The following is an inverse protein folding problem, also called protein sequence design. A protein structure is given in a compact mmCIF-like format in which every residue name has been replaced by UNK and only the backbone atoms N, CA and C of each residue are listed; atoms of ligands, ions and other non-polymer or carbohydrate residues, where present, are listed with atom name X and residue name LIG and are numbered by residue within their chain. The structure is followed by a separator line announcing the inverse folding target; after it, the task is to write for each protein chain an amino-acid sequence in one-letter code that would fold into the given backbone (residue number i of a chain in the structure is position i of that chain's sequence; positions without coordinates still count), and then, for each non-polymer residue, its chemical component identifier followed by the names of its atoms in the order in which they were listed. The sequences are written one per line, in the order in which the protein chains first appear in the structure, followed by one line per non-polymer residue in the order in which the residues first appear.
data_IF_769454729711
#
_entry.id   IF_769454729711
#
_cell.length_a   1.000
_cell.length_b   1.000
_cell.length_c   1.000
_cell.angle_alpha   90.00
_cell.angle_beta   90.00
_cell.angle_gamma   90.00
#
_symmetry.space_group_name_H-M   'P 1'
#
loop_
_entity.id
_entity.type
_entity.pdbx_description
1 polymer ?
#
# COMPACT_ATOMS: atom_id res chain seq x y z
N UNK A 1 -24.46 35.04 30.37
CA UNK A 1 -23.08 35.51 31.03
C UNK A 1 -22.75 34.96 32.34
N UNK A 2 -21.84 33.62 32.38
CA UNK A 2 -21.49 33.39 33.85
C UNK A 2 -20.26 32.64 32.97
N UNK A 3 -19.32 33.43 33.67
CA UNK A 3 -17.99 32.67 33.66
C UNK A 3 -17.71 32.16 34.88
N UNK A 4 -16.98 30.97 34.78
CA UNK A 4 -16.23 30.09 36.13
C UNK A 4 -14.69 29.78 35.68
N UNK A 5 -14.11 30.35 36.16
CA UNK A 5 -12.31 30.39 36.70
C UNK A 5 -12.25 29.18 37.29
N UNK A 6 -11.30 27.99 37.00
CA UNK A 6 -10.45 27.40 37.78
C UNK A 6 -9.44 27.68 38.50
N UNK A 7 -8.97 28.31 39.46
CA UNK A 7 -7.23 27.73 39.75
C UNK A 7 -7.14 26.97 40.75
N UNK A 8 -6.02 25.91 40.50
CA UNK A 8 -5.09 25.03 41.13
C UNK A 8 -4.46 25.84 41.78
N UNK A 9 -4.10 25.77 42.92
CA UNK A 9 -3.24 26.32 43.88
C UNK A 9 -1.79 24.87 44.28
N UNK A 10 -0.61 25.29 44.48
CA UNK A 10 0.58 24.27 44.31
C UNK A 10 0.67 24.28 45.86
N UNK A 11 1.03 23.02 46.56
CA UNK A 11 1.27 23.02 47.94
C UNK A 11 2.56 22.19 48.25
N UNK A 12 3.69 22.87 48.41
CA UNK A 12 4.95 22.31 48.75
C UNK A 12 4.79 21.95 50.01
N UNK A 13 5.72 20.66 50.10
CA UNK A 13 5.43 20.20 52.08
C UNK A 13 7.66 19.92 51.84
N UNK A 14 8.09 20.61 53.00
CA UNK A 14 8.93 20.32 53.16
C UNK A 14 9.31 20.00 54.45
N UNK A 15 10.21 19.02 54.99
CA UNK A 15 10.49 18.12 56.31
C UNK A 15 11.91 18.40 56.67
N UNK A 16 11.76 18.17 58.05
CA UNK A 16 13.41 18.43 58.52
C UNK A 16 13.55 17.16 59.13
N UNK A 17 15.49 17.10 58.92
CA UNK A 17 16.15 16.15 59.82
C UNK A 17 15.89 15.94 61.06
N UNK A 18 15.82 14.34 61.89
CA UNK A 18 16.53 14.71 63.22
C UNK A 18 17.66 13.38 62.89
N UNK A 19 19.25 13.64 63.61
CA UNK A 19 19.75 12.57 63.30
C UNK A 19 20.40 12.00 64.44
N UNK A 20 20.88 10.84 64.10
CA UNK A 20 21.31 9.85 65.41
C UNK A 20 22.64 9.67 64.69
N UNK A 21 23.78 9.72 65.75
CA UNK A 21 24.97 8.79 65.35
C UNK A 21 24.87 7.63 65.94
N UNK A 22 25.69 7.08 65.05
CA UNK A 22 26.65 6.09 65.65
C UNK A 22 27.46 5.26 65.04
N UNK A 23 29.06 4.28 65.66
CA UNK A 23 29.90 5.13 65.32
C UNK A 23 30.69 4.15 64.30
N UNK A 24 31.85 4.90 63.88
CA UNK A 24 33.06 4.63 62.87
C UNK A 24 33.66 3.20 63.38
N UNK A 25 33.84 2.32 62.31
CA UNK A 25 34.72 1.32 62.21
C UNK A 25 35.44 1.37 60.70
N UNK A 26 36.65 1.52 60.78
CA UNK A 26 37.33 2.01 59.84
C UNK A 26 37.80 0.41 58.86
N UNK A 27 37.54 0.02 57.67
CA UNK A 27 38.09 -1.12 57.10
C UNK A 27 38.14 -0.58 55.80
N UNK A 28 40.07 -1.25 55.27
CA UNK A 28 40.39 -0.35 54.27
C UNK A 28 40.21 -0.74 52.67
N UNK A 29 40.03 0.03 52.04
CA UNK A 29 39.71 0.58 50.76
C UNK A 29 39.99 -0.78 49.25
N UNK A 30 38.83 -1.18 49.17
CA UNK A 30 39.32 -2.33 47.50
C UNK A 30 38.83 -1.24 46.80
N UNK A 31 39.86 -0.88 46.03
CA UNK A 31 39.78 0.21 44.64
C UNK A 31 38.53 -0.86 43.99
N UNK A 32 37.84 0.14 43.23
CA UNK A 32 37.32 -0.19 42.18
C UNK A 32 37.80 -0.31 41.13
N UNK A 33 37.33 -1.93 40.51
CA UNK A 33 38.34 -1.93 39.09
C UNK A 33 36.81 -0.96 37.97
N UNK A 34 37.70 -0.23 37.18
CA UNK A 34 36.59 0.98 36.50
C UNK A 34 36.79 -0.22 35.49
N UNK A 35 35.50 -0.95 35.19
CA UNK A 35 35.00 -1.53 33.94
C UNK A 35 34.71 -0.72 32.88
N UNK A 36 35.23 0.01 31.76
CA UNK A 36 34.78 0.34 31.08
C UNK A 36 34.03 -0.57 30.35
N UNK A 37 32.81 -0.38 30.50
CA UNK A 37 31.55 -0.71 29.25
C UNK A 37 31.66 0.14 28.83
N UNK A 38 32.42 -0.11 26.64
CA UNK A 38 32.05 0.23 25.77
C UNK A 38 30.81 0.09 25.93
N UNK A 39 30.01 0.83 25.42
CA UNK A 39 28.43 0.78 24.72
C UNK A 39 28.98 0.69 23.79
N UNK A 40 28.90 -0.26 23.12
CA UNK A 40 28.48 -0.63 21.40
C UNK A 40 27.46 0.14 20.61
N UNK A 41 27.97 1.66 20.37
CA UNK A 41 26.97 1.95 19.39
C UNK A 41 26.63 0.71 18.55
N UNK A 42 25.52 0.22 19.16
CA UNK A 42 24.63 -0.60 17.96
C UNK A 42 24.63 0.49 16.62
N UNK A 43 25.14 0.55 15.44
CA UNK A 43 25.06 1.11 14.69
C UNK A 43 23.42 -0.10 13.75
N UNK A 44 22.41 0.74 14.66
CA UNK A 44 20.65 0.09 13.95
C UNK A 44 21.15 0.86 12.62
N UNK A 45 21.59 0.28 11.26
CA UNK A 45 21.50 0.92 10.29
C UNK A 45 19.94 0.71 10.46
N UNK A 46 19.12 1.94 10.62
CA UNK A 46 17.24 2.17 10.08
C UNK A 46 17.82 2.34 8.80
N UNK A 47 16.64 1.46 8.02
CA UNK A 47 16.13 1.56 6.58
C UNK A 47 15.30 2.40 6.74
N UNK A 48 15.77 3.54 6.32
CA UNK A 48 14.74 5.19 6.15
C UNK A 48 14.51 4.56 4.45
N UNK A 49 13.41 4.94 4.10
CA UNK A 49 13.15 5.13 2.98
C UNK A 49 13.61 6.37 2.33
N UNK A 50 14.34 6.51 0.80
CA UNK A 50 14.75 7.65 0.22
C UNK A 50 14.03 8.35 -0.66
N UNK A 51 13.95 9.81 -0.71
CA UNK A 51 13.09 10.35 -1.91
C UNK A 51 14.36 10.37 -3.31
N UNK A 52 13.61 9.28 -3.68
CA UNK A 52 13.80 9.08 -5.63
C UNK A 52 13.68 10.09 -6.05
N UNK A 53 14.52 10.69 -7.21
CA UNK A 53 14.24 11.34 -8.04
C UNK A 53 14.20 11.23 -9.46
N UNK A 54 12.88 11.83 -9.70
CA UNK A 54 12.66 11.45 -10.77
C UNK A 54 13.36 11.21 -12.10
N UNK A 55 13.78 10.39 -13.42
CA UNK A 55 13.99 9.89 -13.99
C UNK A 55 14.18 10.74 -15.01
N UNK A 56 14.17 12.21 -15.04
CA UNK A 56 14.41 12.93 -15.60
C UNK A 56 14.64 14.52 -15.24
N UNK A 57 15.35 15.63 -15.61
CA UNK A 57 15.90 16.78 -15.08
C UNK A 57 14.36 17.28 -14.57
N UNK A 58 14.80 18.00 -14.12
CA UNK A 58 12.99 18.97 -13.15
C UNK A 58 12.77 19.75 -14.47
N UNK A 59 13.23 20.47 -15.26
CA UNK A 59 12.94 21.11 -16.56
C UNK A 59 13.03 20.45 -17.88
N UNK A 60 12.80 18.62 -17.94
CA UNK A 60 12.57 18.28 -18.76
C UNK A 60 11.13 17.89 -19.57
N UNK A 61 10.92 18.40 -18.73
CA UNK A 61 8.74 18.48 -19.28
C UNK A 61 8.48 19.39 -19.78
N UNK A 62 9.02 20.43 -19.92
CA UNK A 62 8.64 21.76 -20.41
C UNK A 62 8.84 21.47 -21.83
N UNK A 63 7.38 22.66 -22.64
CA UNK A 63 6.45 23.55 -22.10
C UNK A 63 5.51 23.04 -21.33
N UNK A 64 5.46 21.44 -20.60
CA UNK A 64 4.13 20.79 -20.66
C UNK A 64 4.00 20.54 -19.14
N UNK A 65 4.79 20.65 -17.95
CA UNK A 65 4.94 20.59 -16.86
C UNK A 65 6.33 21.77 -16.39
N UNK A 66 6.00 22.77 -16.09
CA UNK A 66 6.71 23.48 -15.19
C UNK A 66 8.21 23.08 -14.77
N UNK A 67 9.21 23.53 -14.44
CA UNK A 67 10.29 23.19 -13.49
C UNK A 67 10.05 23.87 -12.41
N UNK A 68 9.45 24.46 -11.86
CA UNK A 68 8.75 25.28 -10.95
C UNK A 68 7.98 24.13 -9.97
N UNK A 69 6.99 23.66 -10.99
CA UNK A 69 5.84 22.56 -10.34
C UNK A 69 6.69 21.33 -9.92
N UNK A 70 7.67 20.82 -10.93
CA UNK A 70 9.08 19.91 -10.34
C UNK A 70 9.69 20.32 -9.05
N UNK A 71 10.00 21.28 -9.06
CA UNK A 71 10.39 21.68 -7.82
C UNK A 71 10.02 22.01 -6.43
N UNK A 72 8.63 22.36 -6.94
CA UNK A 72 7.76 21.99 -5.74
C UNK A 72 6.97 20.53 -5.53
N UNK A 73 6.50 19.92 -6.14
CA UNK A 73 5.76 18.35 -6.33
C UNK A 73 6.91 17.54 -5.77
N UNK A 74 7.66 17.29 -6.75
CA UNK A 74 9.03 16.41 -6.24
C UNK A 74 9.49 16.98 -4.93
N UNK A 75 10.41 18.26 -4.79
CA UNK A 75 11.00 18.94 -4.42
C UNK A 75 10.42 19.40 -2.45
N UNK A 76 9.12 19.44 -2.70
CA UNK A 76 8.45 19.74 -1.40
C UNK A 76 7.45 18.62 -0.97
N UNK A 77 6.71 18.80 -1.78
CA UNK A 77 5.46 17.92 -1.22
C UNK A 77 6.00 15.83 -1.49
N UNK A 78 6.36 15.78 -2.36
CA UNK A 78 6.68 14.02 -1.89
C UNK A 78 7.83 13.82 -1.15
N UNK A 79 9.26 15.13 -0.99
CA UNK A 79 10.12 14.87 -0.02
C UNK A 79 9.09 14.91 1.48
N UNK A 80 8.49 15.63 1.62
CA UNK A 80 7.64 15.85 3.04
C UNK A 80 6.71 14.73 3.40
N UNK A 81 6.21 14.11 2.47
CA UNK A 81 5.62 12.64 2.57
C UNK A 81 6.62 11.29 2.97
N UNK A 82 8.13 11.18 2.28
CA UNK A 82 8.96 10.70 3.08
C UNK A 82 9.71 10.86 4.16
N UNK A 83 9.93 12.30 4.71
CA UNK A 83 9.80 12.27 5.76
C UNK A 83 9.27 12.50 6.77
N UNK A 84 7.86 12.46 6.55
CA UNK A 84 6.95 12.24 7.70
C UNK A 84 7.03 10.73 7.74
N UNK A 85 6.89 9.74 6.94
CA UNK A 85 6.95 8.22 6.83
C UNK A 85 7.87 7.60 7.96
N UNK A 86 9.20 8.36 7.12
CA UNK A 86 10.47 7.38 7.96
C UNK A 86 10.38 8.23 9.65
N UNK A 87 9.70 9.41 10.16
CA UNK A 87 9.21 9.47 11.74
C UNK A 87 8.04 8.47 11.51
N UNK A 88 7.27 8.16 11.11
CA UNK A 88 6.27 7.01 11.83
C UNK A 88 6.21 5.73 11.87
N UNK A 89 7.47 5.19 11.10
CA UNK A 89 7.91 4.07 10.89
C UNK A 89 9.11 3.68 11.63
N UNK A 90 10.05 4.65 12.47
CA UNK A 90 10.83 4.03 13.18
C UNK A 90 10.45 3.97 14.47
N UNK A 91 11.55 2.70 15.15
CA UNK A 91 10.93 1.72 16.00
C UNK A 91 9.32 1.42 16.26
N UNK A 92 8.82 1.10 15.41
CA UNK A 92 7.66 0.55 15.26
C UNK A 92 7.79 -0.68 14.34
N UNK A 93 6.73 -1.45 13.91
CA UNK A 93 6.65 -3.16 13.64
C UNK A 93 6.55 -2.46 11.88
N UNK A 94 6.07 -1.36 11.81
CA UNK A 94 6.28 -0.87 10.29
C UNK A 94 7.44 -0.86 9.78
N UNK A 95 8.42 -1.16 10.54
CA UNK A 95 10.35 -0.39 10.24
C UNK A 95 10.92 -2.22 9.29
N UNK A 96 11.57 -1.59 8.25
CA UNK A 96 12.07 -2.74 7.47
C UNK A 96 11.30 -3.53 6.59
N UNK A 97 10.12 -2.84 6.67
CA UNK A 97 8.67 -3.24 5.72
C UNK A 97 9.40 -2.88 4.04
N UNK A 98 8.55 -3.32 3.01
CA UNK A 98 8.68 -2.74 2.45
C UNK A 98 7.67 -1.58 1.83
N UNK A 99 7.96 -0.66 0.69
CA UNK A 99 6.77 0.48 1.09
C UNK A 99 4.85 -0.14 0.81
N UNK A 100 5.12 -1.21 -0.08
CA UNK A 100 4.07 -1.60 -0.69
C UNK A 100 3.37 -2.31 0.68
N UNK A 101 4.07 -3.15 1.28
CA UNK A 101 3.92 -3.69 2.59
C UNK A 101 3.02 -2.75 3.61
N UNK A 102 3.88 -1.71 3.61
CA UNK A 102 3.22 -0.61 4.59
C UNK A 102 1.53 -0.48 4.11
N UNK A 103 2.05 0.32 2.91
CA UNK A 103 0.29 0.68 2.35
C UNK A 103 -0.26 -0.18 2.66
N UNK A 104 -0.51 -1.60 2.16
CA UNK A 104 -1.47 -2.77 2.52
C UNK A 104 -2.11 -2.93 3.29
N UNK A 105 -1.06 -3.03 5.36
CA UNK A 105 -1.45 -2.87 6.39
C UNK A 105 -1.64 -2.03 6.80
N UNK A 106 -1.60 -0.68 6.57
CA UNK A 106 -1.76 0.72 7.13
C UNK A 106 -2.85 0.81 6.23
N UNK A 107 -3.66 0.50 5.39
CA UNK A 107 -4.82 0.91 4.91
C UNK A 107 -6.47 0.24 5.82
N UNK A 108 -5.68 -0.99 6.16
CA UNK A 108 -6.70 -1.48 7.08
C UNK A 108 -8.04 -1.61 7.12
N UNK A 109 -8.43 -2.15 5.77
CA UNK A 109 -9.79 -2.07 5.30
C UNK A 109 -10.40 -0.53 5.19
N UNK A 110 -9.97 -0.20 5.39
CA UNK A 110 -10.57 1.60 4.83
C UNK A 110 -10.25 2.34 6.46
N UNK A 111 -9.92 1.59 7.44
CA UNK A 111 -10.14 2.56 9.23
C UNK A 111 -8.39 2.39 8.92
N UNK A 112 -8.18 3.87 8.22
CA UNK A 112 -6.58 4.12 7.79
C UNK A 112 -5.88 4.35 9.22
N UNK A 113 -4.64 3.47 9.43
CA UNK A 113 -3.87 3.78 10.12
C UNK A 113 -2.43 5.23 10.04
N UNK A 114 -2.00 5.74 10.87
CA UNK A 114 -1.21 7.12 10.94
C UNK A 114 -0.34 7.02 9.65
N UNK A 115 0.20 5.78 9.26
CA UNK A 115 1.11 6.07 8.47
C UNK A 115 1.05 6.02 6.80
N UNK A 116 -0.28 5.42 7.02
CA UNK A 116 -1.17 5.45 5.41
C UNK A 116 -0.93 6.45 4.48
N UNK A 117 -1.14 7.53 4.50
CA UNK A 117 -1.46 8.96 4.04
C UNK A 117 0.27 8.79 3.48
N UNK A 118 1.30 8.76 4.53
CA UNK A 118 2.56 9.16 3.81
C UNK A 118 2.78 8.35 3.26
N UNK A 119 3.04 7.02 3.28
CA UNK A 119 3.22 5.65 2.78
C UNK A 119 3.07 5.55 1.38
N UNK A 120 1.71 5.78 1.38
CA UNK A 120 1.02 5.56 0.33
C UNK A 120 0.75 6.48 -0.50
N UNK A 121 1.53 7.86 0.02
CA UNK A 121 1.73 9.42 -0.86
C UNK A 121 3.12 9.27 -1.81
N UNK A 122 3.95 8.33 -0.81
CA UNK A 122 5.20 8.28 -1.29
C UNK A 122 5.31 7.83 -2.31
N UNK A 123 5.06 6.60 -2.46
CA UNK A 123 4.49 5.75 -3.35
C UNK A 123 4.36 5.62 -4.47
N UNK A 124 2.46 6.46 -4.56
CA UNK A 124 1.52 7.34 -5.57
C UNK A 124 3.08 8.14 -6.22
N UNK A 125 3.92 9.53 -5.76
CA UNK A 125 4.59 9.72 -6.79
C UNK A 125 5.65 9.07 -7.08
N UNK A 126 6.44 8.48 -6.33
CA UNK A 126 7.15 7.56 -7.55
C UNK A 126 7.04 7.13 -8.54
N UNK A 127 5.73 6.20 -8.33
CA UNK A 127 5.07 6.12 -9.37
C UNK A 127 4.96 6.70 -10.66
N UNK A 128 4.26 8.03 -10.40
CA UNK A 128 3.91 9.29 -10.85
C UNK A 128 5.29 9.53 -11.70
N UNK A 129 6.52 9.94 -11.57
CA UNK A 129 7.20 10.43 -12.08
C UNK A 129 7.56 9.46 -13.24
N UNK A 130 7.46 7.90 -13.06
CA UNK A 130 8.02 7.20 -13.79
C UNK A 130 6.71 6.92 -14.82
N UNK A 131 5.68 7.63 -14.34
CA UNK A 131 4.53 7.27 -15.71
C UNK A 131 4.76 8.81 -16.59
N UNK A 132 5.34 9.45 -16.63
CA UNK A 132 6.26 10.29 -17.58
C UNK A 132 7.50 10.36 -18.10
N UNK A 133 7.80 10.99 -19.07
CA UNK A 133 9.01 11.00 -19.79
C UNK A 133 9.22 12.33 -21.16
N UNK A 134 10.15 12.84 -20.75
CA UNK A 134 10.63 13.83 -22.35
C UNK A 134 10.39 13.18 -23.75
N UNK A 135 9.27 14.03 -24.12
CA UNK A 135 8.82 13.90 -25.92
C UNK A 135 7.61 12.33 -25.08
N UNK A 136 7.04 12.10 -24.35
CA UNK A 136 6.15 11.41 -23.92
C UNK A 136 5.20 11.43 -24.89
N UNK A 137 3.48 10.76 -24.14
CA UNK A 137 2.21 11.04 -24.82
C UNK A 137 2.39 10.10 -26.12
N UNK A 138 1.52 10.59 -27.08
CA UNK A 138 0.99 9.53 -28.44
C UNK A 138 0.19 8.60 -27.89
N UNK A 139 0.29 6.88 -28.34
CA UNK A 139 -0.63 6.08 -28.52
C UNK A 139 0.49 5.23 -28.05
N UNK A 140 0.31 4.25 -27.07
CA UNK A 140 0.75 2.45 -26.90
C UNK A 140 1.13 1.90 -28.03
N UNK A 141 1.62 0.69 -28.20
CA UNK A 141 1.63 -0.22 -29.25
C UNK A 141 1.87 -2.11 -28.40
N UNK A 142 1.36 -2.54 -29.34
CA UNK A 142 1.61 -4.24 -28.92
C UNK A 142 0.92 -4.69 -28.20
N UNK A 143 1.20 -5.22 -26.72
CA UNK A 143 0.52 -5.79 -25.99
C UNK A 143 -0.66 -4.81 -25.40
N UNK A 144 -0.14 -3.84 -24.89
CA UNK A 144 -1.02 -3.33 -24.34
C UNK A 144 -2.09 -2.36 -24.95
N UNK A 145 -1.99 -1.83 -26.32
CA UNK A 145 -2.78 -1.85 -27.42
C UNK A 145 -3.95 -2.46 -27.51
N UNK A 146 -3.23 -3.57 -27.73
CA UNK A 146 -4.63 -4.75 -28.05
C UNK A 146 -5.34 -5.05 -26.80
N UNK A 147 -5.08 -4.83 -25.65
CA UNK A 147 -5.64 -4.99 -24.32
C UNK A 147 -6.07 -3.76 -24.69
N UNK A 148 -5.93 -2.60 -24.18
CA UNK A 148 -7.05 -1.19 -24.18
C UNK A 148 -7.80 -1.59 -25.54
N UNK A 149 -7.75 -1.84 -27.01
CA UNK A 149 -8.77 -1.88 -27.47
C UNK A 149 -9.80 -3.20 -27.03
N UNK A 150 -9.26 -4.35 -26.79
CA UNK A 150 -10.12 -5.33 -26.17
C UNK A 150 -11.40 -4.77 -24.65
N UNK A 151 -10.61 -4.30 -24.24
CA UNK A 151 -11.34 -3.71 -23.04
C UNK A 151 -12.02 -2.50 -22.90
N UNK A 152 -11.70 -1.10 -23.68
CA UNK A 152 -12.36 0.11 -23.37
C UNK A 152 -12.96 -0.05 -25.27
N UNK A 153 -12.64 -0.74 -26.13
CA UNK A 153 -13.22 -0.91 -27.76
C UNK A 153 -12.65 -0.01 -28.36
N UNK A 154 -11.74 0.96 -28.07
CA UNK A 154 -10.76 1.70 -28.81
C UNK A 154 -9.63 2.29 -27.95
N UNK A 155 -9.01 2.90 -28.38
CA UNK A 155 -7.79 3.78 -27.49
C UNK A 155 -8.08 5.11 -27.35
N UNK A 156 -9.03 5.98 -28.42
CA UNK A 156 -9.73 7.09 -28.05
C UNK A 156 -10.70 7.18 -26.98
N UNK A 157 -12.13 5.25 -26.94
CA UNK A 157 -12.74 5.82 -25.81
C UNK A 157 -11.72 5.45 -24.23
N UNK A 158 -11.11 4.69 -24.12
CA UNK A 158 -10.18 4.62 -22.72
C UNK A 158 -9.83 6.06 -22.80
N UNK A 159 -8.77 6.97 -23.47
CA UNK A 159 -8.89 8.02 -23.38
C UNK A 159 -9.56 8.97 -22.82
N UNK A 160 -10.87 8.97 -23.50
CA UNK A 160 -11.87 9.72 -23.10
C UNK A 160 -12.70 9.20 -21.35
N UNK A 161 -12.09 8.16 -21.21
CA UNK A 161 -13.01 7.48 -20.05
C UNK A 161 -11.87 7.83 -18.75
N UNK A 162 -10.57 7.99 -19.51
CA UNK A 162 -9.68 8.06 -18.13
C UNK A 162 -9.60 9.55 -18.29
N UNK A 163 -9.74 10.28 -19.14
CA UNK A 163 -9.69 11.39 -18.77
C UNK A 163 -11.07 12.21 -18.00
N UNK A 164 -12.37 11.22 -18.33
CA UNK A 164 -13.18 11.67 -17.55
C UNK A 164 -13.06 11.51 -16.11
N UNK A 165 -12.47 10.05 -16.04
CA UNK A 165 -12.40 9.72 -14.53
C UNK A 165 -11.34 10.86 -13.59
N UNK A 166 -10.08 10.83 -14.37
CA UNK A 166 -9.73 12.09 -13.75
C UNK A 166 -9.94 13.66 -13.13
N UNK A 167 -10.89 14.02 -14.81
CA UNK A 167 -11.78 15.38 -14.33
C UNK A 167 -12.68 15.19 -12.97
N UNK A 168 -13.61 14.08 -13.29
CA UNK A 168 -14.43 13.59 -11.97
C UNK A 168 -14.14 13.24 -10.93
N UNK A 169 -12.81 13.38 -10.63
CA UNK A 169 -11.94 13.40 -8.86
C UNK A 169 -12.41 14.46 -8.53
N UNK A 170 -13.51 14.48 -7.30
CA UNK A 170 -13.99 15.37 -6.53
C UNK A 170 -12.69 15.84 -5.19
N UNK A 171 -12.01 16.76 -5.18
CA UNK A 171 -11.36 17.15 -4.59
C UNK A 171 -9.93 16.69 -4.64
N UNK A 172 -9.51 16.08 -4.15
CA UNK A 172 -7.84 15.47 -4.10
C UNK A 172 -8.26 14.16 -4.65
N UNK A 173 -7.12 13.95 -5.23
CA UNK A 173 -6.91 11.98 -5.51
C UNK A 173 -6.24 11.64 -6.31
N UNK A 174 -6.52 10.98 -7.47
CA UNK A 174 -5.52 10.40 -8.75
C UNK A 174 -6.65 9.58 -9.35
N UNK A 175 -6.44 9.41 -10.89
CA UNK A 175 -6.73 8.50 -11.69
C UNK A 175 -5.64 7.53 -12.21
N UNK A 176 -6.09 6.24 -12.11
CA UNK A 176 -5.27 4.91 -13.00
C UNK A 176 -5.97 4.16 -14.02
N UNK A 177 -4.79 3.75 -14.33
CA UNK A 177 -5.36 2.39 -15.69
C UNK A 177 -4.56 1.42 -14.64
N UNK A 178 -4.96 0.73 -14.42
CA UNK A 178 -4.63 -0.71 -13.93
C UNK A 178 -4.94 -1.82 -14.22
N UNK A 179 -4.12 -2.79 -14.19
CA UNK A 179 -4.84 -4.30 -14.39
C UNK A 179 -5.09 -5.27 -13.28
N UNK A 180 -6.33 -5.85 -13.28
CA UNK A 180 -7.17 -6.45 -12.58
C UNK A 180 -7.15 -8.04 -12.85
N UNK A 181 -5.92 -8.83 -11.84
CA UNK A 181 -5.78 -9.67 -11.76
C UNK A 181 -6.57 -10.99 -10.96
N UNK A 182 -7.70 -10.19 -10.13
CA UNK A 182 -8.68 -10.87 -9.06
C UNK A 182 -9.87 -10.83 -9.35
N UNK A 183 -10.76 -11.52 -8.95
CA UNK A 183 -12.29 -11.99 -9.52
C UNK A 183 -12.98 -11.23 -8.09
N UNK A 184 -12.91 -11.35 -7.04
CA UNK A 184 -13.81 -10.97 -5.83
C UNK A 184 -12.94 -10.49 -4.72
N UNK A 185 -13.40 -9.37 -4.43
CA UNK A 185 -12.68 -8.51 -3.10
C UNK A 185 -11.67 -9.25 -2.67
N UNK A 186 -10.43 -7.81 -2.38
CA UNK A 186 -9.00 -8.50 -1.52
C UNK A 186 -10.06 -8.67 0.41
N UNK A 187 -9.49 -9.41 1.02
CA UNK A 187 -9.63 -9.12 2.61
C UNK A 187 -9.42 -7.20 3.12
N UNK A 188 -8.69 -6.90 2.45
CA UNK A 188 -8.00 -5.44 2.67
C UNK A 188 -8.83 -4.15 2.41
N UNK A 189 -9.57 -4.76 1.12
CA UNK A 189 -10.45 -4.09 0.60
C UNK A 189 -11.82 -4.49 -0.20
N UNK A 190 -12.84 -3.28 -0.22
CA UNK A 190 -14.11 -3.84 -1.10
C UNK A 190 -13.31 -3.19 -2.69
N UNK A 191 -13.68 -4.42 -3.97
CA UNK A 191 -13.39 -4.29 -4.83
C UNK A 191 -14.34 -2.65 -5.32
N UNK A 192 -13.52 -1.82 -5.83
CA UNK A 192 -14.21 -0.72 -6.58
C UNK A 192 -15.01 -1.07 -8.03
N UNK A 193 -14.58 -2.16 -8.48
CA UNK A 193 -15.21 -3.02 -10.15
C UNK A 193 -15.67 -4.49 -9.82
N UNK A 194 -16.44 -4.71 -8.83
CA UNK A 194 -16.65 -6.36 -8.85
C UNK A 194 -17.29 -6.59 -9.98
N UNK A 195 -16.59 -7.30 -10.84
CA UNK A 195 -17.32 -8.55 -12.22
C UNK A 195 -16.34 -9.04 -11.80
N UNK A 196 -17.46 -10.71 -12.32
CA UNK A 196 -16.50 -11.75 -12.45
C UNK A 196 -15.17 -11.81 -13.31
N UNK A 197 -15.42 -11.15 -14.52
CA UNK A 197 -14.09 -11.00 -15.30
C UNK A 197 -12.33 -10.94 -14.73
N UNK A 198 -11.38 -11.40 -15.10
CA UNK A 198 -9.98 -11.36 -14.34
C UNK A 198 -9.58 -10.73 -16.11
N UNK A 199 -8.16 -10.47 -15.83
CA UNK A 199 -6.98 -10.13 -16.03
C UNK A 199 -7.47 -8.92 -17.44
N UNK A 200 -8.30 -7.95 -16.87
CA UNK A 200 -8.91 -7.15 -17.52
C UNK A 200 -8.08 -5.77 -16.98
N UNK A 201 -7.80 -5.24 -17.96
CA UNK A 201 -7.80 -3.56 -17.38
C UNK A 201 -9.03 -2.71 -17.25
N UNK A 202 -8.51 -2.13 -16.28
CA UNK A 202 -9.78 -1.08 -15.54
C UNK A 202 -9.11 0.70 -15.23
N UNK A 203 -9.95 1.30 -15.58
CA UNK A 203 -9.90 2.50 -14.99
C UNK A 203 -10.32 2.61 -13.25
N UNK A 204 -9.59 3.57 -12.73
CA UNK A 204 -9.96 3.64 -11.27
C UNK A 204 -9.96 4.89 -10.92
N UNK A 205 -10.55 5.79 -10.13
CA UNK A 205 -9.92 7.22 -9.30
C UNK A 205 -10.05 7.20 -8.25
N UNK A 206 -9.22 7.76 -7.38
CA UNK A 206 -8.86 7.32 -5.98
C UNK A 206 -8.92 8.71 -5.39
N UNK A 207 -9.77 8.65 -3.69
CA UNK A 207 -9.74 9.76 -3.12
C UNK A 207 -8.27 10.43 -2.50
N UNK A 208 -7.48 11.47 -2.15
CA UNK A 208 -6.27 11.39 -1.39
C UNK A 208 -5.01 10.30 -1.73
N UNK A 209 -4.94 9.71 -0.64
CA UNK A 209 -3.43 9.08 -0.98
C UNK A 209 -4.05 7.31 -1.30
N UNK A 210 -5.49 7.51 -1.56
CA UNK A 210 -5.76 5.64 -1.78
C UNK A 210 -5.17 5.23 -3.42
N UNK A 211 -4.85 3.86 -3.73
CA UNK A 211 -3.97 3.59 -4.81
C UNK A 211 -4.51 2.18 -5.04
N UNK A 212 -4.45 1.41 -6.08
CA UNK A 212 -4.67 0.30 -6.20
C UNK A 212 -4.49 -0.90 -5.34
N UNK A 213 -3.27 -0.71 -5.05
CA UNK A 213 -2.64 -1.76 -4.55
C UNK A 213 -3.46 -2.22 -3.44
N UNK A 214 -4.44 -1.32 -2.52
CA UNK A 214 -5.03 -1.89 -1.30
C UNK A 214 -6.14 -2.79 -2.23
N UNK A 215 -6.65 -2.91 -3.10
CA UNK A 215 -7.95 -3.85 -3.84
C UNK A 215 -6.94 -4.60 -4.61
N UNK A 216 -5.83 -5.13 -4.57
CA UNK A 216 -5.09 -5.98 -5.27
C UNK A 216 -4.61 -5.83 -6.80
N UNK A 217 -5.22 -4.92 -6.99
CA UNK A 217 -4.93 -4.28 -8.59
C UNK A 217 -3.29 -4.19 -8.89
N UNK A 218 -3.01 -4.30 -10.29
CA UNK A 218 -1.59 -3.70 -10.27
C UNK A 218 -1.36 -2.44 -10.92
N UNK A 219 -1.22 -1.66 -11.05
CA UNK A 219 -1.29 -0.22 -11.36
C UNK A 219 -0.66 -0.16 -12.02
N UNK A 220 -0.27 0.50 -13.55
CA UNK A 220 -0.10 0.78 -14.54
C UNK A 220 0.54 2.43 -15.25
N UNK A 221 -0.55 3.25 -14.98
CA UNK A 221 -0.60 4.71 -15.00
C UNK A 221 -1.23 5.35 -14.01
N UNK A 222 -0.48 6.57 -13.71
CA UNK A 222 -1.34 7.50 -12.87
C UNK A 222 -1.19 8.95 -13.10
N UNK A 223 -2.33 9.43 -13.11
CA UNK A 223 -2.21 10.80 -12.93
C UNK A 223 -2.77 11.66 -11.70
N UNK A 224 -1.54 12.58 -10.83
CA UNK A 224 -1.83 13.32 -9.72
C UNK A 224 -2.70 14.52 -10.25
N UNK A 225 -3.84 14.44 -9.54
CA UNK A 225 -5.23 15.40 -9.76
C UNK A 225 -5.20 16.38 -8.16
N UNK A 226 -4.35 16.06 -7.38
CA UNK A 226 -4.35 16.90 -6.85
C UNK A 226 -3.90 18.58 -7.42
N UNK A 227 -4.27 19.48 -6.37
CA UNK A 227 -3.80 20.98 -7.16
C UNK A 227 -2.68 21.44 -7.41
N UNK A 228 -1.96 20.72 -6.41
CA UNK A 228 -0.50 21.47 -6.58
C UNK A 228 -0.01 20.81 -7.54
N UNK A 229 -0.30 19.29 -8.35
CA UNK A 229 0.32 18.80 -9.36
C UNK A 229 0.28 19.76 -10.68
N UNK A 230 -0.65 20.73 -10.97
CA UNK A 230 -1.07 21.40 -11.79
C UNK A 230 -1.26 23.40 -12.10
N UNK A 231 -1.09 23.43 -10.41
CA UNK A 231 -2.10 24.77 -10.20
C UNK A 231 -1.57 26.02 -10.85
N UNK A 232 0.06 25.63 -10.57
CA UNK A 232 1.14 26.67 -11.06
C UNK A 232 1.12 27.09 -12.85
N UNK A 233 0.81 25.58 -13.37
CA UNK A 233 0.75 25.77 -14.71
C UNK A 233 -0.22 26.14 -15.33
N UNK A 234 -1.70 25.54 -15.16
CA UNK A 234 -3.09 25.29 -15.73
C UNK A 234 -4.35 26.32 -14.59
N UNK A 235 -3.78 26.50 -13.03
CA UNK A 235 -4.80 27.09 -12.20
C UNK A 235 -6.11 26.08 -12.14
N UNK A 236 -7.09 26.33 -12.27
CA UNK A 236 -8.32 25.75 -12.00
C UNK A 236 -8.83 24.65 -13.71
N UNK A 237 -7.73 24.83 -14.42
CA UNK A 237 -7.66 24.17 -15.91
C UNK A 237 -7.27 23.08 -15.63
N UNK A 238 -8.08 22.14 -15.08
CA UNK A 238 -7.59 20.35 -14.84
C UNK A 238 -8.02 19.85 -15.90
N UNK A 239 -8.93 19.90 -16.64
CA UNK A 239 -8.89 19.21 -18.25
C UNK A 239 -7.93 19.71 -18.94
N UNK A 240 -7.69 20.62 -18.88
CA UNK A 240 -6.04 21.42 -19.79
C UNK A 240 -5.32 20.16 -19.90
N UNK A 241 -4.94 20.80 -18.50
CA UNK A 241 -3.58 19.63 -17.63
C UNK A 241 -3.67 17.98 -18.05
N UNK A 242 -4.85 17.34 -17.47
CA UNK A 242 -5.49 16.13 -17.63
C UNK A 242 -4.43 16.12 -19.45
N UNK A 243 -5.24 16.75 -20.43
CA UNK A 243 -5.36 16.76 -21.85
C UNK A 243 -4.02 16.89 -22.11
N UNK A 244 -3.08 17.50 -21.56
CA UNK A 244 -1.80 17.84 -21.60
C UNK A 244 -0.94 16.78 -21.16
N UNK A 245 -1.42 16.20 -20.07
CA UNK A 245 -0.31 14.82 -19.76
C UNK A 245 -0.52 13.67 -20.63
N UNK A 246 -1.90 13.46 -21.15
CA UNK A 246 -1.86 12.42 -21.64
C UNK A 246 -1.27 12.57 -23.11
N UNK A 247 -1.33 13.60 -23.75
CA UNK A 247 -0.93 13.72 -25.24
C UNK A 247 0.88 13.92 -25.59
N UNK A 248 1.20 14.48 -24.36
CA UNK A 248 2.53 14.74 -23.88
C UNK A 248 3.64 14.45 -23.11
N UNK A 249 3.16 13.68 -21.80
CA UNK A 249 4.07 13.34 -21.05
C UNK A 249 3.99 11.98 -20.81
N UNK A 250 2.85 10.93 -21.19
CA UNK A 250 2.67 10.03 -20.57
C UNK A 250 4.22 8.79 -21.58
N UNK A 251 4.55 7.98 -20.34
CA UNK A 251 5.61 6.50 -20.81
C UNK A 251 5.20 5.62 -21.11
N UNK A 252 4.55 5.54 -22.06
CA UNK A 252 3.97 4.11 -22.77
C UNK A 252 4.51 2.70 -22.81
N UNK A 253 6.00 2.97 -22.67
CA UNK A 253 7.12 2.57 -22.56
C UNK A 253 6.74 1.66 -20.80
N UNK A 254 6.98 3.00 -19.92
CA UNK A 254 6.95 2.36 -18.30
C UNK A 254 5.62 1.58 -18.19
N UNK A 255 4.48 1.92 -19.02
CA UNK A 255 2.72 1.03 -18.78
C UNK A 255 3.39 -0.13 -19.21
N UNK A 256 3.63 -0.47 -20.62
CA UNK A 256 4.42 -1.53 -20.94
C UNK A 256 4.54 -2.56 -20.04
N UNK A 257 5.86 -1.86 -19.78
CA UNK A 257 6.85 -2.79 -18.77
C UNK A 257 6.37 -3.19 -17.47
N UNK A 258 5.36 -2.46 -17.14
CA UNK A 258 4.34 -2.10 -15.73
C UNK A 258 2.91 -3.52 -16.14
N UNK A 259 3.12 -3.41 -17.64
CA UNK A 259 1.73 -4.38 -17.83
C UNK A 259 2.40 -6.01 -17.94
N UNK A 260 3.64 -6.01 -18.42
CA UNK A 260 4.41 -7.66 -18.26
C UNK A 260 4.50 -7.95 -17.05
N UNK A 261 5.26 -6.96 -16.21
CA UNK A 261 4.90 -7.78 -14.43
C UNK A 261 3.97 -8.01 -14.01
N UNK A 262 3.31 -7.18 -13.95
CA UNK A 262 1.70 -7.73 -13.73
C UNK A 262 0.93 -8.78 -14.15
N UNK A 263 1.32 -9.33 -15.43
CA UNK A 263 0.73 -10.53 -16.41
C UNK A 263 1.82 -11.57 -15.56
N UNK A 264 2.83 -11.50 -15.34
CA UNK A 264 3.90 -12.39 -14.79
C UNK A 264 3.24 -12.83 -13.40
N UNK A 265 3.12 -12.00 -12.67
CA UNK A 265 3.20 -11.98 -11.34
C UNK A 265 1.70 -12.79 -10.96
N UNK A 266 0.66 -11.94 -12.41
CA UNK A 266 -0.51 -12.78 -11.97
C UNK A 266 -0.36 -14.89 -12.25
N UNK A 267 0.25 -15.05 -13.34
CA UNK A 267 0.36 -16.05 -13.57
C UNK A 267 1.18 -17.08 -12.34
N UNK A 268 2.16 -16.17 -11.82
CA UNK A 268 3.23 -16.69 -10.93
C UNK A 268 2.16 -16.86 -9.68
N UNK A 269 1.17 -15.98 -9.25
CA UNK A 269 -0.21 -16.64 -8.27
C UNK A 269 -0.74 -17.47 -8.43
N UNK A 270 -1.41 -18.05 -9.65
CA UNK A 270 -2.20 -18.61 -10.51
C UNK A 270 -1.70 -20.39 -10.43
N UNK A 271 -0.28 -20.39 -10.48
CA UNK A 271 1.01 -21.68 -10.30
C UNK A 271 1.10 -21.66 -8.74
N UNK A 272 1.12 -20.58 -7.95
CA UNK A 272 1.29 -21.06 -6.77
C UNK A 272 -0.14 -21.68 -6.14
N UNK A 273 -1.34 -20.93 -6.57
CA UNK A 273 -2.67 -21.37 -5.69
C UNK A 273 -2.90 -22.99 -6.55
N UNK A 274 -2.41 -22.97 -7.46
CA UNK A 274 -2.60 -24.77 -8.20
C UNK A 274 -1.93 -25.55 -7.51
N UNK A 275 -0.45 -25.02 -7.13
CA UNK A 275 0.25 -26.40 -6.73
C UNK A 275 -0.11 -26.39 -4.62
N UNK A 276 -0.63 -25.27 -4.69
CA UNK A 276 -1.60 -25.41 -2.81
C UNK A 276 -2.71 -26.12 -3.35
N UNK A 277 -3.40 -26.13 -3.83
CA UNK A 277 -4.43 -27.06 -4.22
C UNK A 277 -4.36 -28.59 -4.59
N UNK A 278 -3.18 -28.78 -5.61
CA UNK A 278 -2.53 -30.08 -5.52
C UNK A 278 -2.30 -30.69 -3.64
N UNK A 279 -1.34 -29.79 -2.84
CA UNK A 279 -0.62 -30.35 -2.13
C UNK A 279 -1.86 -30.53 -0.90
N UNK A 280 -2.95 -29.87 -0.96
CA UNK A 280 -4.34 -30.11 -0.46
C UNK A 280 -5.13 -31.42 -0.70
N UNK A 281 -5.63 -31.70 -1.92
CA UNK A 281 -5.80 -32.82 -2.54
C UNK A 281 -4.83 -34.23 -2.49
N UNK A 282 -3.57 -34.21 -2.26
CA UNK A 282 -2.56 -35.27 -2.14
C UNK A 282 -2.30 -35.24 -0.60
N UNK A 283 -2.53 -34.20 0.13
CA UNK A 283 -2.24 -34.28 1.80
C UNK A 283 -3.90 -35.01 2.00
N UNK A 284 -4.75 -34.99 1.60
CA UNK A 284 -6.01 -36.06 2.46
C UNK A 284 -5.36 -37.48 2.43
N UNK A 285 -5.96 -37.86 3.46
CA UNK A 285 -5.57 -39.46 3.79
C UNK A 285 -6.71 -40.06 3.05
N UNK A 286 -6.55 -40.98 1.75
CA UNK A 286 -7.41 -41.94 1.40
C UNK A 286 -8.06 -42.46 2.00
N UNK A 287 -8.96 -42.74 2.58
CA UNK A 287 -10.35 -43.74 3.42
C UNK A 287 -10.38 -44.48 2.85
N UNK A 288 -9.73 -45.13 2.25
CA UNK A 288 -10.02 -46.32 1.80
C UNK A 288 -9.17 -47.58 2.05
N UNK A 289 -9.88 -47.72 3.51
CA UNK A 289 -9.23 -49.01 4.37
C UNK A 289 -10.77 -49.72 4.88
N UNK A 290 -10.71 -50.77 4.81
CA UNK A 290 -11.47 -51.80 5.37
C UNK A 290 -12.92 -51.67 5.32
N UNK A 291 -14.01 -51.83 3.99
CA UNK A 291 -15.32 -52.38 4.67
C UNK A 291 -14.98 -54.03 4.24
N UNK A 292 -14.44 -54.60 4.85
CA UNK A 292 -14.39 -56.30 5.30
C UNK A 292 -15.04 -57.00 6.75
N UNK A 293 -16.00 -57.86 6.49
CA UNK A 293 -16.63 -58.36 7.74
C UNK A 293 -17.10 -57.88 8.90
N UNK A 294 -18.52 -57.75 8.63
CA UNK A 294 -19.41 -58.81 9.65
C UNK A 294 -20.48 -58.59 9.91
N UNK A 295 -21.57 -59.24 8.90
CA UNK A 295 -22.65 -59.43 8.88
C UNK A 295 -22.88 -60.17 10.16
N UNK A 296 -23.28 -60.13 11.35
CA UNK A 296 -23.88 -60.84 12.28
C UNK A 296 -25.52 -60.96 12.55
N UNK A 297 -25.65 -62.63 12.53
CA UNK A 297 -26.93 -63.10 12.52
C UNK A 297 -27.65 -62.18 13.29
N UNK A 298 -29.33 -61.76 12.98
CA UNK A 298 -30.05 -61.15 14.15
C UNK A 298 -30.72 -63.12 14.29
N UNK A 299 -30.15 -63.67 14.97
CA UNK A 299 -31.38 -64.83 15.85
C UNK A 299 -33.22 -64.23 15.93
N UNK A 300 -33.77 -64.18 15.45
CA UNK A 300 -35.10 -63.80 15.61
C UNK A 300 -36.17 -65.00 16.47
N UNK A 301 -35.69 -65.33 17.48
CA UNK A 301 -36.36 -66.19 18.52
C UNK A 301 -37.56 -65.54 18.40
N UNK A 302 -38.44 -66.14 17.91
CA UNK A 302 -40.37 -65.45 18.08
C UNK A 302 -40.91 -67.03 18.23
N UNK A 303 -40.96 -67.24 19.92
CA UNK A 303 -41.56 -68.29 20.23
C UNK A 303 -43.21 -68.01 20.81
N UNK A 304 -43.98 -68.88 20.65
CA UNK A 304 -45.15 -68.88 21.02
C UNK A 304 -46.44 -68.11 20.41
N UNK A 305 -47.17 -68.96 19.54
CA UNK A 305 -48.87 -68.93 20.60
C UNK A 305 -49.20 -70.47 19.37
N UNK A 306 -49.26 -71.05 20.51
CA UNK A 306 -50.53 -72.14 20.39
C UNK A 306 -51.45 -72.28 21.54
N UNK A 307 -52.82 -72.42 20.89
CA UNK A 307 -54.06 -72.60 21.86
C UNK A 307 -54.68 -71.38 22.46
N UNK A 308 -55.92 -71.50 21.97
CA UNK A 308 -57.22 -72.38 21.44
C UNK A 308 -58.44 -71.75 20.88
#
# INVERSE_FOLDING_TARGET
MAATTSMVTSLTFTIPSLGLRLPTRSYPCLKPQRRFVRKAASNVITATYELKAPPYPLNALEPHMSRETLEYHWGKHHRTYVENLNKQVVGTDLEGLSLEDIIIVTYNKGDILPAFNNAAQAWNHDFFWESMKPGGGGKPSGDLLDLIERDFGSFERFIEEFKAAAATQFGSGWAWLAYKANRLDVENAVNPWPSEKDKELVIVKSPNAVNPLVWDYFPLLTIDVWEHAYYLDFQNRRPDYISVFMEKLVSWETVNTRLEKAKARAAEREMEEERRRKEEEEGKPTNEEEDDDLEMYVDNDNDDSEAE
#
